data_IF_084135650342
#
_entry.id   IF_084135650342
#
_cell.length_a   1.000
_cell.length_b   1.000
_cell.length_c   1.000
_cell.angle_alpha   90.00
_cell.angle_beta   90.00
_cell.angle_gamma   90.00
#
_symmetry.space_group_name_H-M   'P 1'
#
loop_
_entity.id
_entity.type
_entity.pdbx_description
1 polymer ?
#
# COMPACT_ATOMS: atom_id res chain seq x y z
N UNK A 1 5.03 -3.48 -2.48
CA UNK A 1 5.95 -3.09 -1.75
C UNK A 1 5.46 -2.12 -0.45
N UNK A 2 5.95 -2.55 0.79
CA UNK A 2 5.59 -1.35 1.97
C UNK A 2 5.62 0.31 1.78
N UNK A 3 6.53 0.56 0.84
CA UNK A 3 5.99 1.85 0.75
C UNK A 3 5.57 2.45 -1.04
N UNK A 4 4.50 1.25 -1.46
CA UNK A 4 4.39 2.00 -2.50
C UNK A 4 5.03 2.50 -3.63
N UNK A 5 6.27 2.04 -4.01
CA UNK A 5 7.48 2.63 -4.98
C UNK A 5 7.24 2.72 -5.77
N UNK A 6 6.04 2.01 -6.63
CA UNK A 6 5.76 2.44 -7.84
C UNK A 6 4.31 3.08 -8.04
N UNK A 7 4.03 3.49 -6.77
CA UNK A 7 2.74 4.18 -7.08
C UNK A 7 3.07 5.60 -8.12
N UNK A 8 4.44 6.59 -8.59
CA UNK A 8 4.83 7.19 -9.44
C UNK A 8 4.41 7.08 -10.82
N UNK A 9 4.81 5.21 -10.70
CA UNK A 9 4.26 4.51 -12.18
C UNK A 9 3.01 4.73 -12.64
N UNK A 10 2.55 4.46 -11.53
CA UNK A 10 0.98 4.65 -11.82
C UNK A 10 -0.10 5.13 -11.58
N UNK A 11 1.19 6.74 -11.30
CA UNK A 11 0.22 7.60 -11.24
C UNK A 11 0.59 8.91 -12.94
N UNK A 12 1.78 7.91 -13.73
CA UNK A 12 1.98 7.99 -14.98
C UNK A 12 0.84 7.71 -15.97
N UNK A 13 0.38 6.76 -15.82
CA UNK A 13 -0.14 4.95 -16.30
C UNK A 13 -1.96 5.89 -16.27
N UNK A 14 -2.47 6.26 -14.96
CA UNK A 14 -3.29 6.80 -14.97
C UNK A 14 -3.37 7.95 -15.79
N UNK A 15 -2.21 8.96 -15.88
CA UNK A 15 -2.76 10.32 -16.46
C UNK A 15 -2.78 9.93 -18.26
N UNK A 16 -2.29 9.19 -18.25
CA UNK A 16 -1.87 8.71 -20.09
C UNK A 16 -3.43 7.93 -19.97
N UNK A 17 -4.01 6.93 -19.27
CA UNK A 17 -5.37 6.98 -19.08
C UNK A 17 -6.51 7.74 -19.62
N UNK A 18 -6.45 8.48 -18.50
CA UNK A 18 -7.14 9.84 -18.80
C UNK A 18 -7.07 10.46 -19.60
N UNK A 19 -5.95 10.69 -20.72
CA UNK A 19 -6.11 11.91 -21.47
C UNK A 19 -6.08 10.71 -22.78
N UNK A 20 -6.37 9.35 -22.80
CA UNK A 20 -5.98 8.59 -24.06
C UNK A 20 -7.97 8.21 -23.84
N UNK A 21 -8.84 7.68 -22.65
CA UNK A 21 -9.79 7.40 -22.85
C UNK A 21 -11.00 7.97 -23.46
N UNK A 22 -12.04 7.34 -23.66
CA UNK A 22 -13.11 7.88 -24.01
C UNK A 22 -14.38 7.38 -23.10
N UNK A 23 -15.50 7.65 -23.31
CA UNK A 23 -17.08 7.28 -22.67
C UNK A 23 -17.17 5.78 -22.84
N UNK A 24 -17.48 4.79 -22.04
CA UNK A 24 -17.62 3.45 -22.43
C UNK A 24 -16.43 2.81 -22.04
N UNK A 25 -15.10 3.27 -22.38
CA UNK A 25 -13.96 2.60 -21.92
C UNK A 25 -14.21 2.04 -20.48
N UNK A 26 -13.50 0.49 -20.40
CA UNK A 26 -13.20 -0.32 -18.80
C UNK A 26 -11.88 0.18 -18.72
N UNK A 27 -11.46 0.13 -17.43
CA UNK A 27 -9.73 0.38 -16.60
C UNK A 27 -9.82 -1.30 -15.71
N UNK A 28 -9.15 -2.36 -16.25
CA UNK A 28 -8.39 -3.24 -15.08
C UNK A 28 -7.20 -3.33 -14.32
N UNK A 29 -7.02 -3.07 -13.27
CA UNK A 29 -6.35 -2.56 -12.87
C UNK A 29 -5.50 -4.36 -12.17
N UNK A 30 -4.93 -4.70 -12.79
CA UNK A 30 -4.33 -6.31 -11.87
C UNK A 30 -3.18 -5.62 -10.40
N UNK A 31 -4.16 -5.85 -9.45
CA UNK A 31 -3.45 -5.64 -8.21
C UNK A 31 -2.56 -6.92 -7.43
N UNK A 32 -1.28 -6.65 -7.39
CA UNK A 32 -0.82 -7.49 -6.39
C UNK A 32 0.68 -6.51 -4.64
N UNK A 33 -0.97 -6.75 -3.84
CA UNK A 33 -0.35 -5.56 -2.57
C UNK A 33 -0.67 -6.37 -1.00
N UNK A 34 0.54 -6.55 -0.49
CA UNK A 34 0.32 -6.97 0.82
C UNK A 34 -0.18 -5.52 1.95
N UNK A 35 -0.43 -4.23 1.46
CA UNK A 35 -0.15 -2.89 1.94
C UNK A 35 1.33 -2.67 2.84
N UNK A 36 1.10 -1.77 3.57
CA UNK A 36 2.24 -1.07 3.79
C UNK A 36 2.01 0.19 4.52
N UNK A 37 2.80 1.46 4.17
CA UNK A 37 2.66 2.64 4.81
C UNK A 37 1.20 3.68 4.29
N UNK A 38 0.24 4.01 5.50
CA UNK A 38 -0.91 4.37 5.06
C UNK A 38 -0.76 5.37 4.15
N UNK A 39 0.27 6.24 4.44
CA UNK A 39 -0.01 7.36 3.78
C UNK A 39 0.63 6.85 1.86
N UNK A 40 1.94 6.02 1.89
CA UNK A 40 1.80 5.77 0.56
C UNK A 40 0.20 5.03 -0.19
N UNK A 41 0.11 4.10 0.11
CA UNK A 41 -1.45 3.74 0.05
C UNK A 41 -2.47 4.40 -0.40
N UNK A 42 -2.18 5.41 0.78
CA UNK A 42 -3.45 6.31 0.18
C UNK A 42 -3.28 7.35 -0.84
N UNK A 43 -2.00 7.72 -1.21
CA UNK A 43 -1.75 8.23 -2.34
C UNK A 43 -2.15 7.31 -3.57
N UNK A 44 -1.78 5.98 -3.41
CA UNK A 44 -2.34 4.98 -4.41
C UNK A 44 -3.71 4.41 -5.01
N UNK A 45 -4.51 4.49 -3.67
CA UNK A 45 -5.54 4.50 -3.75
C UNK A 45 -6.45 6.21 -4.19
N UNK A 46 -5.54 7.41 -3.93
CA UNK A 46 -6.26 8.26 -4.97
C UNK A 46 -6.00 8.51 -5.70
N UNK A 47 -4.93 7.64 -6.50
CA UNK A 47 -4.71 7.72 -8.41
C UNK A 47 -5.67 6.99 -8.36
N UNK A 48 -6.30 5.49 -8.21
CA UNK A 48 -7.37 5.20 -8.60
C UNK A 48 -8.54 5.71 -8.43
N UNK A 49 -9.26 6.33 -7.44
CA UNK A 49 -10.07 7.32 -7.55
C UNK A 49 -10.04 8.23 -8.51
N UNK A 50 -8.99 8.99 -9.19
CA UNK A 50 -9.53 10.00 -10.57
C UNK A 50 -9.73 9.08 -11.51
N UNK A 51 -9.34 7.60 -11.95
CA UNK A 51 -10.27 6.84 -12.94
C UNK A 51 -11.71 7.00 -12.81
N UNK A 52 -12.31 6.63 -11.55
CA UNK A 52 -13.26 6.87 -11.44
C UNK A 52 -14.43 8.47 -11.25
N UNK A 53 -13.67 9.16 -10.56
CA UNK A 53 -14.14 10.45 -11.09
C UNK A 53 -14.09 10.92 -11.88
N UNK A 54 -13.51 10.67 -13.27
CA UNK A 54 -13.02 10.79 -14.62
C UNK A 54 -14.81 9.88 -15.50
N UNK A 55 -15.41 9.05 -14.54
CA UNK A 55 -16.79 8.21 -15.14
C UNK A 55 -16.22 7.26 -15.58
N UNK A 56 -14.96 6.45 -15.61
CA UNK A 56 -14.40 5.04 -16.22
C UNK A 56 -15.08 3.98 -15.31
N UNK A 57 -15.57 3.08 -16.10
CA UNK A 57 -15.70 1.87 -15.00
C UNK A 57 -14.54 0.90 -14.79
N UNK A 58 -13.81 0.85 -13.18
CA UNK A 58 -12.72 0.43 -12.75
C UNK A 58 -12.85 -0.95 -12.40
N UNK A 59 -12.53 -2.12 -13.06
CA UNK A 59 -12.41 -3.20 -12.46
C UNK A 59 -10.84 -3.64 -11.62
N UNK A 60 -10.48 -4.03 -10.46
CA UNK A 60 -9.31 -4.63 -9.83
C UNK A 60 -9.45 -6.25 -10.11
N UNK A 61 -8.64 -6.60 -10.24
CA UNK A 61 -8.58 -8.23 -10.70
C UNK A 61 -7.49 -8.51 -9.59
N UNK A 62 -7.68 -9.54 -8.79
CA UNK A 62 -6.59 -9.59 -7.30
C UNK A 62 -6.27 -11.19 -8.06
N UNK A 63 -5.12 -11.25 -8.43
CA UNK A 63 -4.67 -12.94 -8.72
C UNK A 63 -4.08 -13.81 -7.31
N UNK A 64 -3.65 -12.60 -6.41
CA UNK A 64 -2.47 -13.34 -5.38
C UNK A 64 -2.72 -12.37 -3.99
N UNK A 65 -3.09 -11.37 -4.12
CA UNK A 65 -3.00 -10.67 -2.71
C UNK A 65 -3.54 -9.32 -2.54
N UNK A 66 -4.80 -8.24 -2.36
CA UNK A 66 -5.00 -7.14 -1.78
C UNK A 66 -5.42 -7.07 -0.48
N UNK A 67 -4.20 -6.88 0.49
CA UNK A 67 -4.48 -6.82 1.65
C UNK A 67 -3.83 -5.49 2.21
N UNK A 68 -4.51 -4.83 3.44
CA UNK A 68 -4.16 -3.50 4.46
C UNK A 68 -4.57 -2.83 3.21
N UNK A 69 -3.35 -1.74 2.78
CA UNK A 69 -3.47 -0.78 1.94
C UNK A 69 -3.49 -1.27 0.50
N UNK A 70 -3.41 -2.59 0.23
CA UNK A 70 -4.14 -2.92 -0.74
C UNK A 70 -5.55 -3.24 -1.61
N UNK A 71 -6.33 -3.62 -0.35
CA UNK A 71 -7.40 -3.33 -0.23
C UNK A 71 -8.09 -1.90 0.07
N UNK A 72 -6.87 -0.91 0.36
CA UNK A 72 -7.79 0.48 0.65
C UNK A 72 -7.82 0.78 -1.19
N UNK A 73 -6.84 0.42 -1.61
CA UNK A 73 -6.40 0.55 -3.25
C UNK A 73 -8.03 -0.37 -3.89
N UNK A 74 -8.06 -1.54 -3.69
CA UNK A 74 -9.09 -2.38 -3.85
C UNK A 74 -10.43 -1.64 -3.69
N UNK A 75 -10.79 -1.54 -3.04
CA UNK A 75 -12.14 -1.10 -2.60
C UNK A 75 -12.64 0.28 -3.63
N UNK A 76 -11.72 0.86 -3.97
CA UNK A 76 -12.14 2.15 -4.64
C UNK A 76 -12.71 1.67 -6.07
N UNK A 77 -12.32 0.48 -6.61
CA UNK A 77 -13.42 0.08 -7.90
C UNK A 77 -14.43 0.25 -7.82
N UNK A 78 -15.22 -0.11 -9.01
CA UNK A 78 -16.24 -0.46 -9.52
C UNK A 78 -16.73 -1.90 -9.41
N UNK A 79 -15.74 -2.93 -9.66
CA UNK A 79 -15.85 -4.24 -9.73
C UNK A 79 -14.39 -4.53 -9.19
N UNK A 80 -14.42 -5.58 -7.88
CA UNK A 80 -13.59 -6.33 -7.34
C UNK A 80 -13.39 -7.82 -7.87
N UNK A 81 -12.31 -8.27 -8.46
CA UNK A 81 -12.59 -9.64 -8.42
C UNK A 81 -11.25 -10.24 -8.10
N UNK A 82 -11.56 -11.21 -7.94
CA UNK A 82 -10.44 -12.17 -7.30
C UNK A 82 -10.32 -13.89 -6.78
N UNK A 83 -9.38 -14.15 -7.89
CA UNK A 83 -9.09 -15.66 -7.79
C UNK A 83 -9.28 -16.56 -6.04
N UNK A 84 -9.84 -17.68 -6.38
CA UNK A 84 -10.43 -18.26 -5.19
C UNK A 84 -9.40 -18.32 -4.01
N UNK A 85 -8.01 -18.43 -3.89
CA UNK A 85 -6.97 -18.03 -3.09
C UNK A 85 -6.77 -17.24 -2.99
N UNK A 86 -6.75 -15.62 -3.47
CA UNK A 86 -6.14 -14.87 -3.79
C UNK A 86 -6.89 -14.22 -1.54
N UNK A 87 -5.53 -13.47 -1.34
CA UNK A 87 -5.66 -12.96 0.35
C UNK A 87 -6.54 -11.37 0.01
N UNK A 88 -7.40 -11.91 0.51
CA UNK A 88 -7.91 -10.64 0.79
C UNK A 88 -8.23 -9.66 2.07
N UNK A 89 -8.42 -8.42 2.36
CA UNK A 89 -8.80 -7.89 3.19
C UNK A 89 -7.70 -7.12 4.14
N UNK A 90 -7.27 -7.96 5.45
CA UNK A 90 -6.36 -7.16 6.19
C UNK A 90 -7.17 -5.71 6.74
N UNK A 91 -7.67 -4.67 6.50
CA UNK A 91 -8.38 -3.98 7.32
C UNK A 91 -8.29 -3.37 8.46
N UNK A 92 -6.89 -3.24 8.96
CA UNK A 92 -6.89 -2.85 10.16
C UNK A 92 -5.27 -2.19 10.25
N UNK A 93 -4.60 -2.07 11.09
CA UNK A 93 -3.49 -0.85 11.34
C UNK A 93 -2.86 -1.45 12.08
N UNK A 94 -1.54 -1.34 12.39
CA UNK A 94 -0.19 -2.40 12.84
C UNK A 94 0.98 -0.82 13.06
N UNK A 95 1.49 -1.02 14.31
CA UNK A 95 3.09 -0.44 14.20
C UNK A 95 3.71 -1.09 15.32
N UNK A 96 4.99 -1.49 14.83
CA UNK A 96 5.92 -2.15 15.20
C UNK A 96 7.36 -1.32 15.63
N UNK A 97 7.79 -1.77 16.36
CA UNK A 97 9.00 -1.17 16.71
C UNK A 97 9.72 -1.90 17.91
N UNK A 98 10.86 -2.35 16.96
CA UNK A 98 11.88 -2.93 18.84
C UNK A 98 12.08 -1.94 19.91
N UNK A 99 12.63 -2.33 20.74
CA UNK A 99 13.29 -1.26 21.30
C UNK A 99 14.17 -1.93 22.28
N UNK A 100 15.47 -1.20 22.08
CA UNK A 100 16.99 -1.69 22.64
C UNK A 100 16.87 -0.61 24.29
N UNK A 101 16.36 -0.17 24.84
CA UNK A 101 16.99 0.54 25.71
C UNK A 101 17.28 -0.01 26.60
N UNK A 102 16.85 -1.15 27.19
CA UNK A 102 17.69 -2.01 28.30
C UNK A 102 18.78 -2.97 27.68
N UNK A 103 18.94 -3.13 26.56
CA UNK A 103 20.32 -3.49 26.28
C UNK A 103 21.48 -2.44 26.70
N UNK A 104 20.86 -0.98 26.33
CA UNK A 104 21.59 0.09 25.96
C UNK A 104 22.08 0.22 27.31
N UNK A 105 21.21 0.41 28.53
CA UNK A 105 21.19 0.53 29.67
C UNK A 105 22.12 -0.80 30.71
N UNK A 106 21.68 -2.00 30.23
CA UNK A 106 22.70 -2.96 30.40
C UNK A 106 24.33 -2.93 30.43
N UNK A 107 24.78 -2.12 29.48
CA UNK A 107 25.72 -2.23 28.80
C UNK A 107 26.52 -0.56 29.24
N UNK A 108 25.67 -0.03 30.45
CA UNK A 108 26.23 1.39 30.68
C UNK A 108 26.24 2.66 29.43
N UNK A 109 25.74 2.28 28.25
CA UNK A 109 25.76 2.68 27.45
C UNK A 109 24.54 4.48 27.44
N UNK A 110 24.40 5.58 27.78
CA UNK A 110 23.68 6.59 27.33
C UNK A 110 23.19 7.35 26.40
N UNK A 111 21.74 7.03 26.28
CA UNK A 111 21.07 7.08 25.29
C UNK A 111 20.34 8.56 24.89
N UNK A 112 20.89 10.01 24.83
CA UNK A 112 20.26 11.09 25.15
C UNK A 112 19.51 11.68 23.98
N UNK A 113 18.03 11.94 24.05
CA UNK A 113 17.20 12.31 22.84
C UNK A 113 16.59 13.95 23.15
N UNK A 114 17.04 15.16 22.57
CA UNK A 114 16.56 16.58 23.02
C UNK A 114 15.70 16.59 21.61
N UNK A 115 14.20 16.99 22.16
CA UNK A 115 13.33 17.49 21.11
C UNK A 115 12.26 18.52 22.31
N UNK A 116 12.05 19.31 20.88
CA UNK A 116 10.84 20.32 21.88
C UNK A 116 9.51 19.61 20.47
N UNK A 117 8.52 19.96 21.79
CA UNK A 117 6.93 19.61 21.68
C UNK A 117 6.52 17.85 22.09
N UNK A 118 5.98 18.06 22.42
CA UNK A 118 5.61 16.83 23.84
C UNK A 118 5.13 15.72 22.95
N UNK A 119 5.02 15.15 21.65
CA UNK A 119 4.65 14.50 20.69
C UNK A 119 5.59 13.98 20.06
N UNK A 120 6.65 15.13 19.78
CA UNK A 120 7.08 14.71 18.14
C UNK A 120 8.32 13.67 18.56
N UNK A 121 8.17 12.87 19.36
CA UNK A 121 9.21 11.74 19.65
C UNK A 121 7.92 11.28 20.76
N UNK A 122 7.34 9.99 20.61
CA UNK A 122 6.74 8.94 21.52
C UNK A 122 7.01 8.22 21.52
N UNK A 123 7.28 7.41 20.76
CA UNK A 123 8.07 5.75 21.15
C UNK A 123 9.28 5.64 20.19
N UNK A 124 10.06 5.37 20.38
CA UNK A 124 11.58 4.60 19.99
C UNK A 124 12.57 3.93 19.65
N UNK A 125 13.42 3.62 18.90
CA UNK A 125 14.03 2.47 19.32
C UNK A 125 14.94 2.39 20.42
N UNK A 126 15.27 3.82 20.77
CA UNK A 126 16.99 3.43 21.91
C UNK A 126 16.01 4.35 23.10
N UNK A 127 14.91 4.94 23.17
CA UNK A 127 14.20 5.55 24.08
C UNK A 127 13.87 4.88 25.17
N UNK A 128 13.80 5.50 26.23
CA UNK A 128 12.63 4.92 27.01
C UNK A 128 11.06 5.12 26.93
N UNK A 129 10.43 3.43 26.90
CA UNK A 129 8.66 3.45 26.36
C UNK A 129 8.31 3.95 27.26
N UNK A 130 7.31 5.26 27.46
CA UNK A 130 6.65 5.66 28.95
C UNK A 130 5.87 5.07 28.44
N UNK A 131 4.13 4.61 29.48
CA UNK A 131 2.67 4.24 29.19
C UNK A 131 2.34 5.55 28.44
N UNK A 132 2.65 6.60 28.52
CA UNK A 132 2.74 7.99 28.04
C UNK A 132 2.11 7.54 26.39
N UNK A 133 3.73 7.65 26.11
CA UNK A 133 4.24 7.39 24.69
C UNK A 133 3.55 6.48 24.00
N UNK A 134 3.46 5.04 25.17
CA UNK A 134 2.49 3.79 24.36
C UNK A 134 0.62 4.27 24.16
N UNK A 135 0.23 5.05 25.15
CA UNK A 135 -1.33 5.69 24.89
C UNK A 135 -1.18 6.54 23.87
N UNK A 136 -0.62 7.01 23.40
CA UNK A 136 -0.66 8.06 22.24
C UNK A 136 -0.46 7.43 21.06
N UNK A 137 1.00 6.52 20.75
CA UNK A 137 0.64 5.64 19.90
C UNK A 137 -0.35 5.03 19.49
N UNK A 138 -0.75 4.48 20.38
CA UNK A 138 -2.35 3.48 20.68
C UNK A 138 -3.65 4.55 20.05
N UNK A 139 -3.63 5.60 20.66
CA UNK A 139 -4.73 6.51 20.08
C UNK A 139 -4.49 6.79 18.44
N UNK A 140 -3.10 7.24 18.33
CA UNK A 140 -2.84 7.07 16.49
C UNK A 140 -3.42 5.91 15.51
N UNK A 141 -3.09 4.53 16.32
CA UNK A 141 -3.19 3.93 15.35
C UNK A 141 -4.50 3.57 15.48
N UNK A 142 -5.51 3.40 16.55
CA UNK A 142 -6.96 3.19 16.39
C UNK A 142 -7.96 4.37 15.62
N UNK A 143 -7.04 6.02 15.49
CA UNK A 143 -7.58 7.21 14.84
C UNK A 143 -7.55 6.73 13.27
N UNK A 144 -6.34 5.93 12.69
CA UNK A 144 -5.98 5.76 11.69
C UNK A 144 -7.04 4.59 11.34
N UNK A 145 -7.18 3.70 12.25
CA UNK A 145 -8.24 2.39 11.64
C UNK A 145 -9.12 2.85 11.55
N UNK A 146 -9.99 4.00 12.39
CA UNK A 146 -10.82 4.66 12.29
C UNK A 146 -11.22 5.53 10.97
N UNK A 147 -9.99 5.88 10.34
CA UNK A 147 -10.37 6.46 8.78
C UNK A 147 -10.01 5.64 7.87
N UNK A 148 -9.72 4.17 8.17
CA UNK A 148 -9.38 3.29 7.45
C UNK A 148 -11.01 2.78 6.92
N UNK A 149 -11.46 2.49 7.67
CA UNK A 149 -13.03 2.19 8.10
C UNK A 149 -13.96 3.23 7.71
N UNK A 150 -13.80 3.87 7.55
CA UNK A 150 -15.13 5.16 7.42
C UNK A 150 -14.29 4.96 5.59
N UNK A 151 -13.58 5.20 5.02
CA UNK A 151 -13.14 4.96 3.77
C UNK A 151 -13.41 3.89 3.08
N UNK A 152 -13.29 3.24 3.25
CA UNK A 152 -14.01 1.26 2.84
C UNK A 152 -15.47 1.60 2.95
N UNK A 153 -15.86 2.21 4.46
CA UNK A 153 -17.63 2.10 3.86
C UNK A 153 -18.36 3.18 3.10
N UNK A 154 -17.26 4.11 2.57
CA UNK A 154 -17.66 5.04 2.08
C UNK A 154 -18.04 4.33 0.23
N UNK A 155 -16.63 4.00 0.30
CA UNK A 155 -16.50 3.53 -0.92
C UNK A 155 -17.00 2.18 -1.71
N UNK A 156 -17.66 1.19 -0.04
CA UNK A 156 -17.97 -0.29 -0.67
C UNK A 156 -18.67 -0.32 0.79
N UNK A 157 -20.11 0.39 0.63
CA UNK A 157 -21.63 0.62 1.51
C UNK A 157 -22.32 -0.37 2.04
N UNK A 158 -21.87 -1.37 0.81
CA UNK A 158 -22.49 -3.08 1.13
C UNK A 158 -21.57 -3.68 2.56
N UNK A 159 -20.68 -3.49 2.56
CA UNK A 159 -19.96 -4.10 3.85
C UNK A 159 -20.18 -4.08 5.46
N UNK A 160 -20.44 -5.14 5.77
CA UNK A 160 -20.12 -5.19 7.32
C UNK A 160 -18.67 -4.67 8.14
N UNK A 161 -18.77 -3.54 8.18
CA UNK A 161 -17.48 -3.40 8.79
C UNK A 161 -16.89 -4.05 10.41
N UNK A 162 -18.03 -4.57 10.74
CA UNK A 162 -17.78 -5.24 12.81
C UNK A 162 -17.23 -6.21 11.93
N UNK A 163 -17.85 -7.20 11.24
CA UNK A 163 -17.52 -8.28 10.61
C UNK A 163 -15.83 -8.43 9.57
N UNK A 164 -15.83 -7.35 8.87
CA UNK A 164 -14.51 -7.39 7.99
C UNK A 164 -13.30 -6.40 8.54
N UNK A 165 -13.45 -5.61 9.42
CA UNK A 165 -13.05 -4.32 9.32
C UNK A 165 -11.91 -5.11 11.24
N UNK A 166 -11.35 -6.12 11.09
CA UNK A 166 -10.73 -6.70 12.54
C UNK A 166 -9.59 -7.18 12.42
N UNK A 167 -9.09 -6.81 11.35
CA UNK A 167 -7.44 -6.77 11.10
C UNK A 167 -7.19 -8.21 9.86
N UNK A 168 -8.18 -8.93 10.25
CA UNK A 168 -7.65 -10.43 9.53
C UNK A 168 -7.91 -10.14 8.10
N UNK A 169 -7.40 -11.77 7.30
CA UNK A 169 -7.57 -11.36 6.18
C UNK A 169 -8.28 -13.09 5.54
N UNK A 170 -9.20 -12.76 4.49
CA UNK A 170 -9.59 -14.33 3.95
C UNK A 170 -9.28 -14.56 2.60
N UNK A 171 -9.52 -15.91 2.30
CA UNK A 171 -8.95 -16.41 0.91
C UNK A 171 -10.35 -16.16 0.23
N UNK A 172 -10.06 -15.87 -1.29
CA UNK A 172 -11.10 -15.27 -2.20
C UNK A 172 -12.64 -15.82 -2.00
N UNK A 173 -12.35 -16.93 -1.61
CA UNK A 173 -13.94 -17.57 -1.66
C UNK A 173 -14.39 -16.89 -0.55
N UNK A 174 -13.84 -17.06 0.75
CA UNK A 174 -14.47 -16.37 1.99
C UNK A 174 -14.80 -14.81 1.82
N UNK A 175 -13.55 -14.05 1.16
CA UNK A 175 -13.98 -13.21 0.99
C UNK A 175 -14.94 -12.33 -0.08
N UNK A 176 -15.59 -13.54 -1.36
CA UNK A 176 -16.82 -13.55 -1.64
C UNK A 176 -18.04 -13.23 -0.90
N UNK A 177 -18.20 -14.33 -0.32
CA UNK A 177 -19.27 -14.27 0.48
C UNK A 177 -19.15 -13.20 1.76
N UNK A 178 -18.42 -12.81 2.27
CA UNK A 178 -18.03 -11.64 3.11
C UNK A 178 -18.59 -10.36 1.88
N UNK A 179 -18.58 -10.38 0.95
CA UNK A 179 -19.02 -9.22 0.08
C UNK A 179 -17.29 -8.13 -0.20
N UNK A 180 -16.16 -8.38 0.65
CA UNK A 180 -15.47 -8.07 0.03
C UNK A 180 -15.27 -7.74 -1.58
N UNK A 181 -14.56 -9.17 -2.24
CA UNK A 181 -15.40 -9.13 -3.76
C UNK A 181 -16.49 -9.35 -4.42
N UNK A 182 -16.49 -9.10 -5.41
CA UNK A 182 -17.81 -8.88 -6.36
C UNK A 182 -18.07 -9.83 -7.25
N UNK A 183 -16.86 -10.87 -7.58
CA UNK A 183 -16.79 -12.52 -8.12
C UNK A 183 -15.40 -13.10 -8.04
N UNK A 184 -15.72 -14.55 -8.16
CA UNK A 184 -14.77 -15.30 -8.18
C UNK A 184 -14.19 -15.29 -9.63
N UNK A 185 -12.80 -14.30 -9.90
CA UNK A 185 -12.54 -14.74 -11.00
C UNK A 185 -10.56 -14.34 -11.51
N UNK A 186 -10.25 -14.76 -12.31
CA UNK A 186 -8.61 -14.32 -12.45
C UNK A 186 -8.67 -13.65 -13.15
N UNK A 187 -7.31 -12.26 -13.54
CA UNK A 187 -7.92 -11.72 -14.27
C UNK A 187 -7.23 -11.87 -15.93
N UNK A 188 -7.18 -13.27 -15.77
CA UNK A 188 -6.71 -13.42 -17.60
C UNK A 188 -8.06 -14.18 -17.63
N UNK A 189 -9.19 -14.74 -16.99
CA UNK A 189 -10.11 -15.68 -17.36
C UNK A 189 -10.91 -13.90 -17.68
N UNK A 190 -11.02 -12.68 -17.11
CA UNK A 190 -11.44 -11.83 -17.01
C UNK A 190 -11.52 -11.49 -18.76
N UNK A 191 -10.20 -11.08 -18.90
CA UNK A 191 -9.35 -10.78 -19.95
C UNK A 191 -9.96 -10.87 -21.33
N UNK A 192 -10.03 -12.59 -21.33
CA UNK A 192 -10.07 -13.52 -22.33
C UNK A 192 -11.66 -13.46 -22.54
N UNK A 193 -12.36 -13.06 -21.79
CA UNK A 193 -13.75 -12.90 -21.91
C UNK A 193 -14.50 -11.79 -23.12
N UNK A 194 -13.45 -10.54 -22.73
CA UNK A 194 -13.48 -9.75 -23.07
C UNK A 194 -12.91 -9.28 -24.51
N UNK A 195 -12.71 -10.31 -25.33
CA UNK A 195 -11.44 -10.60 -26.40
C UNK A 195 -12.57 -9.96 -27.33
N UNK A 196 -13.75 -11.21 -27.86
CA UNK A 196 -14.01 -10.53 -28.60
C UNK A 196 -15.67 -9.08 -28.63
N UNK A 197 -15.25 -8.65 -27.83
CA UNK A 197 -16.31 -7.78 -27.41
C UNK A 197 -15.22 -6.12 -27.15
N UNK A 198 -14.14 -5.67 -26.76
CA UNK A 198 -13.72 -5.12 -26.58
C UNK A 198 -12.10 -5.08 -27.48
N UNK A 199 -11.32 -3.85 -27.94
CA UNK A 199 -10.00 -3.95 -27.95
C UNK A 199 -9.11 -3.91 -27.09
N UNK A 200 -7.97 -4.63 -26.32
CA UNK A 200 -7.24 -4.72 -25.05
C UNK A 200 -6.41 -3.81 -25.18
N UNK A 201 -5.91 -2.66 -24.92
CA UNK A 201 -4.17 -2.68 -24.45
C UNK A 201 -3.70 -2.46 -23.34
N UNK A 202 -2.62 -3.03 -23.22
CA UNK A 202 -1.73 -2.63 -21.73
C UNK A 202 -1.03 -1.07 -22.18
N UNK A 203 -1.60 -0.54 -20.76
CA UNK A 203 -0.84 0.72 -20.81
C UNK A 203 0.65 0.10 -19.21
N UNK A 204 1.64 0.76 -20.23
CA UNK A 204 2.55 0.76 -19.04
C UNK A 204 3.37 2.01 -19.38
N UNK A 205 3.96 2.62 -18.13
CA UNK A 205 5.17 3.92 -17.90
C UNK A 205 6.17 3.10 -17.35
N UNK A 206 7.10 3.57 -18.47
CA UNK A 206 8.47 2.72 -18.33
C UNK A 206 9.83 4.17 -17.95
N UNK A 207 10.93 4.55 -17.11
CA UNK A 207 11.56 5.07 -17.72
C UNK A 207 12.65 4.53 -18.23
N UNK A 208 13.12 5.06 -19.02
CA UNK A 208 14.42 4.51 -20.16
C UNK A 208 15.62 4.42 -19.14
N UNK A 209 16.02 3.68 -18.35
CA UNK A 209 17.34 3.53 -18.01
C UNK A 209 18.42 4.40 -18.75
N UNK A 210 19.43 5.46 -19.21
CA UNK A 210 20.04 5.86 -19.76
C UNK A 210 21.28 4.60 -19.70
N UNK A 211 21.68 4.59 -21.12
CA UNK A 211 23.28 3.29 -21.16
C UNK A 211 23.97 3.48 -20.32
N UNK A 212 24.51 5.06 -19.54
CA UNK A 212 25.26 4.81 -18.21
C UNK A 212 25.12 4.35 -16.48
N UNK A 213 23.83 4.68 -16.77
CA UNK A 213 23.56 3.62 -15.20
C UNK A 213 23.41 2.45 -15.48
N UNK A 214 23.50 1.66 -16.87
CA UNK A 214 23.68 -0.13 -16.71
C UNK A 214 25.32 -0.10 -16.58
N UNK A 215 26.06 1.04 -17.03
CA UNK A 215 27.51 0.77 -17.03
C UNK A 215 27.91 0.74 -15.42
N UNK A 216 27.43 1.90 -15.15
CA UNK A 216 27.79 2.01 -13.02
C UNK A 216 27.52 0.88 -12.39
N UNK A 217 26.03 -0.27 -12.67
CA UNK A 217 25.24 -1.39 -12.07
C UNK A 217 26.53 -2.35 -12.44
N UNK A 218 27.18 -2.25 -13.32
CA UNK A 218 28.42 -3.22 -13.21
C UNK A 218 29.77 -3.05 -13.49
N UNK A 219 30.33 -1.58 -12.97
CA UNK A 219 31.09 -1.38 -12.17
C UNK A 219 30.94 -1.38 -10.71
N UNK A 220 29.52 -1.03 -10.16
CA UNK A 220 29.20 -1.46 -8.56
C UNK A 220 29.06 -2.69 -8.03
N UNK A 221 28.54 -3.94 -9.50
CA UNK A 221 28.89 -5.46 -8.75
C UNK A 221 30.46 -5.85 -8.82
N UNK A 222 31.21 -5.24 -9.53
CA UNK A 222 32.88 -5.74 -9.35
C UNK A 222 33.64 -5.17 -8.17
N UNK A 223 33.07 -4.09 -7.68
CA UNK A 223 33.43 -3.40 -6.37
C UNK A 223 32.65 -4.15 -4.85
N UNK A 224 33.18 -5.57 -4.75
CA UNK A 224 32.63 -6.09 -3.62
C UNK A 224 31.36 -5.58 -2.69
N UNK A 225 30.46 -6.17 -1.98
CA UNK A 225 29.63 -5.51 -1.08
C UNK A 225 30.08 -4.98 -0.53
N UNK A 226 30.35 -3.11 -0.22
CA UNK A 226 30.46 -2.02 0.71
C UNK A 226 29.84 -2.29 2.10
N UNK A 227 30.18 -2.76 3.09
CA UNK A 227 29.34 -2.35 4.42
C UNK A 227 28.59 -1.05 4.48
N UNK A 228 27.22 -1.38 4.48
CA UNK A 228 27.09 -0.07 5.09
C UNK A 228 26.85 0.42 6.32
N UNK A 229 28.30 1.38 5.71
CA UNK A 229 28.06 2.99 7.16
C UNK A 229 27.65 3.71 6.67
N UNK A 230 27.45 3.89 5.61
CA UNK A 230 26.50 5.22 5.30
C UNK A 230 24.95 5.63 5.62
N UNK A 231 24.36 4.22 6.75
CA UNK A 231 22.89 5.07 7.07
C UNK A 231 22.90 5.81 8.05
N UNK A 232 23.67 6.31 8.84
CA UNK A 232 23.66 7.73 9.67
C UNK A 232 23.52 8.59 9.28
N UNK A 233 23.86 9.36 8.14
CA UNK A 233 24.25 10.26 7.87
C UNK A 233 22.85 10.81 7.08
N UNK A 234 21.50 10.48 6.35
CA UNK A 234 20.45 10.41 6.18
C UNK A 234 19.25 11.08 7.43
N UNK A 235 19.43 11.18 8.54
CA UNK A 235 19.19 11.46 9.54
C UNK A 235 18.95 13.11 10.08
N UNK A 236 19.92 13.83 9.20
CA UNK A 236 20.52 15.36 9.68
C UNK A 236 19.67 16.35 8.78
N UNK A 237 19.08 16.03 7.58
CA UNK A 237 18.24 17.25 6.34
C UNK A 237 17.12 16.82 7.20
N UNK A 238 16.32 17.46 8.02
CA UNK A 238 14.80 17.60 8.10
C UNK A 238 14.96 18.80 8.98
N UNK A 239 15.24 19.43 8.55
CA UNK A 239 14.31 20.95 9.17
C UNK A 239 13.40 21.65 8.65
#
# INVERSE_FOLDING_TARGET
DIRASEVMLLREEITAILLGSREGDEVVLRLESAGGMVHAYGLAASQVIRLRDAGLHVTVAVDKVAASGGYLMACVASKILAAPFAIIGSIGVVAEMPNFNRLLKKHDIDYEQISAGEYKRTVTMLGETTDKARSKVQEEVEQTHNLFKEFVKEKRPILDLDAVATGEHWLGIQAFDLKLVDELRTSDDYLMSLRDAADIFEVEYSIKKKVLDRLSGIVGALRGPKLPLDSFDSFTQMK
#
